data_IF_019519513069
#
_entry.id   IF_019519513069
#
_cell.length_a   1.000
_cell.length_b   1.000
_cell.length_c   1.000
_cell.angle_alpha   90.00
_cell.angle_beta   90.00
_cell.angle_gamma   90.00
#
_symmetry.space_group_name_H-M   'P 1'
#
loop_
_entity.id
_entity.type
_entity.pdbx_description
1 polymer ?
#
# COMPACT_ATOMS: atom_id res chain seq x y z
N UNK A 1 2.21 14.13 -7.57
CA UNK A 1 0.87 13.93 -7.21
C UNK A 1 0.68 13.23 -6.02
N UNK A 2 -0.22 13.65 -5.53
CA UNK A 2 -0.22 12.78 -3.80
C UNK A 2 -1.62 11.98 -4.21
N UNK A 3 -2.10 10.85 -3.66
CA UNK A 3 -3.31 10.09 -3.52
C UNK A 3 -3.34 9.74 -2.33
N UNK A 4 -4.22 9.64 -1.73
CA UNK A 4 -4.37 9.11 0.02
C UNK A 4 -5.87 7.90 -0.16
N UNK A 5 -5.27 6.77 -0.22
CA UNK A 5 -7.00 5.82 -0.58
C UNK A 5 -6.62 4.93 0.64
N UNK A 6 -7.44 4.00 0.90
CA UNK A 6 -7.43 2.39 1.80
C UNK A 6 -7.41 1.21 1.10
N UNK A 7 -7.50 1.52 0.10
CA UNK A 7 -7.77 0.52 -1.43
C UNK A 7 -6.26 0.16 -1.48
N UNK A 8 -5.54 -0.90 -1.17
CA UNK A 8 -4.08 -1.26 -1.21
C UNK A 8 -3.84 -1.44 -2.63
N UNK A 9 -4.55 -2.64 -2.98
CA UNK A 9 -4.55 -2.77 -4.90
C UNK A 9 -4.47 -1.15 -5.64
N UNK A 10 -5.52 -0.20 -5.09
CA UNK A 10 -5.07 1.26 -5.59
C UNK A 10 -3.41 1.71 -5.42
N UNK A 11 -3.30 1.75 -4.38
CA UNK A 11 -2.25 2.27 -3.84
C UNK A 11 -1.09 1.80 -4.44
N UNK A 12 -0.80 0.17 -4.28
CA UNK A 12 0.58 -0.63 -5.11
C UNK A 12 0.25 -0.24 -6.66
N UNK A 13 -0.88 -0.20 -6.86
CA UNK A 13 -1.21 -0.33 -8.75
C UNK A 13 -0.20 1.04 -9.02
N UNK A 14 -0.80 2.40 -8.34
CA UNK A 14 -0.72 3.45 -8.86
C UNK A 14 0.53 4.40 -8.33
N UNK A 15 0.82 4.23 -7.14
CA UNK A 15 2.15 4.89 -6.45
C UNK A 15 3.94 4.61 -7.43
N UNK A 16 4.38 5.66 -6.97
CA UNK A 16 5.58 5.48 -6.97
C UNK A 16 6.13 5.38 -5.47
N UNK A 17 5.82 5.56 -4.68
CA UNK A 17 6.19 5.78 -3.08
C UNK A 17 5.32 5.25 -2.52
N UNK A 18 4.98 4.61 -1.70
CA UNK A 18 3.56 4.44 -0.21
C UNK A 18 4.36 4.86 0.68
N UNK A 19 3.20 5.41 1.55
CA UNK A 19 3.78 5.81 2.86
C UNK A 19 2.47 5.43 3.83
N UNK A 20 2.30 4.55 4.73
CA UNK A 20 1.58 4.26 5.56
C UNK A 20 1.40 5.04 6.35
N UNK A 21 0.04 5.56 7.09
CA UNK A 21 -0.24 6.52 8.25
C UNK A 21 -0.96 6.01 9.02
N UNK A 22 -0.52 5.92 10.58
CA UNK A 22 -1.42 5.20 11.56
C UNK A 22 -1.04 5.44 12.65
N UNK A 23 -2.02 5.18 14.29
CA UNK A 23 -2.19 5.33 15.43
C UNK A 23 -2.25 6.77 15.92
N UNK A 24 -1.85 7.32 17.05
CA UNK A 24 -2.29 8.09 17.63
C UNK A 24 -1.16 8.39 19.16
N UNK A 25 -0.14 9.11 18.77
CA UNK A 25 0.17 10.21 17.53
C UNK A 25 0.34 9.64 16.70
N UNK A 26 -0.01 10.18 15.52
CA UNK A 26 0.35 9.95 14.18
C UNK A 26 1.35 9.29 13.73
N UNK A 27 2.11 8.12 13.06
CA UNK A 27 3.19 7.73 12.71
C UNK A 27 2.97 7.74 10.78
N UNK A 28 4.01 7.54 10.83
CA UNK A 28 4.11 7.53 9.51
C UNK A 28 5.63 6.43 8.64
N UNK A 29 5.01 5.88 8.22
CA UNK A 29 6.29 4.65 7.79
C UNK A 29 6.33 4.56 6.42
N UNK A 30 7.52 4.57 5.87
CA UNK A 30 7.69 4.26 4.29
C UNK A 30 7.31 2.74 4.22
N UNK A 31 6.43 2.19 3.05
CA UNK A 31 6.39 0.54 1.88
C UNK A 31 6.63 0.48 1.04
N UNK A 32 7.65 -0.69 0.92
CA UNK A 32 7.69 -1.29 -0.23
C UNK A 32 6.75 -0.97 -1.54
N UNK A 33 7.08 -0.95 -2.71
CA UNK A 33 6.29 -0.27 -3.97
C UNK A 33 6.78 -1.42 -4.34
N UNK A 34 5.63 -2.40 -5.40
CA UNK A 34 6.08 -3.10 -6.49
C UNK A 34 6.77 -2.57 -7.44
N UNK A 35 7.76 -3.69 -8.28
CA UNK A 35 8.21 -3.26 -9.53
C UNK A 35 7.48 -3.03 -10.70
N UNK A 36 7.99 -2.24 -11.18
CA UNK A 36 7.55 -2.17 -12.97
C UNK A 36 6.55 -0.59 -12.95
N UNK A 37 6.13 -0.61 -14.37
CA UNK A 37 5.79 1.26 -14.90
C UNK A 37 4.40 0.88 -14.25
N UNK A 38 3.98 2.45 -13.78
CA UNK A 38 2.59 2.71 -13.19
C UNK A 38 2.25 3.18 -14.49
N UNK A 39 0.71 2.83 -14.37
CA UNK A 39 0.10 2.14 -14.29
C UNK A 39 0.58 0.53 -13.81
N UNK A 40 0.70 -0.25 -12.72
CA UNK A 40 1.02 -1.97 -13.24
C UNK A 40 -0.09 -2.34 -13.49
N UNK A 41 0.30 -3.64 -14.01
CA UNK A 41 -1.11 -4.33 -15.16
C UNK A 41 -1.65 -5.45 -13.49
N UNK A 42 -2.95 -5.19 -13.74
CA UNK A 42 -3.92 -6.09 -12.74
C UNK A 42 -3.36 -7.73 -12.33
N UNK A 43 -3.09 -8.45 -13.88
CA UNK A 43 -2.61 -9.62 -13.80
C UNK A 43 -0.78 -9.68 -13.29
N UNK A 44 -0.03 -9.16 -13.41
CA UNK A 44 0.93 -9.16 -12.51
C UNK A 44 1.20 -9.94 -10.99
N UNK A 45 2.14 -10.47 -10.97
CA UNK A 45 2.22 -11.48 -10.00
C UNK A 45 2.81 -10.78 -8.74
N UNK A 46 4.01 -9.72 -8.89
CA UNK A 46 4.37 -9.15 -8.38
C UNK A 46 3.51 -7.85 -7.41
N UNK A 47 2.13 -7.33 -8.43
CA UNK A 47 1.41 -6.47 -7.53
C UNK A 47 0.71 -7.54 -7.21
N UNK A 48 0.20 -8.21 -7.35
CA UNK A 48 -0.79 -9.35 -6.51
C UNK A 48 -0.14 -9.73 -5.38
N UNK A 49 1.20 -10.16 -5.23
CA UNK A 49 1.70 -10.40 -4.06
C UNK A 49 1.77 -8.90 -3.00
N UNK A 50 2.29 -7.98 -3.88
CA UNK A 50 1.93 -6.59 -2.78
C UNK A 50 1.27 -6.20 -2.34
N UNK A 51 -0.05 -6.16 -2.54
CA UNK A 51 -1.08 -5.79 -2.62
C UNK A 51 -1.59 -6.81 -1.31
N UNK A 52 -1.47 -8.09 -1.40
CA UNK A 52 -1.88 -9.10 -0.04
C UNK A 52 -1.86 -8.59 1.08
N UNK A 53 0.42 -8.41 1.00
CA UNK A 53 1.17 -7.89 1.95
C UNK A 53 0.60 -6.77 2.55
N UNK A 54 0.60 -5.50 2.15
CA UNK A 54 0.36 -4.46 1.97
C UNK A 54 -1.72 -4.85 2.97
N UNK A 55 -2.35 -4.96 2.45
CA UNK A 55 -3.86 -5.61 2.97
C UNK A 55 -3.72 -6.16 4.45
N UNK A 56 -2.94 -7.39 4.42
CA UNK A 56 -2.73 -7.98 5.67
C UNK A 56 -1.89 -6.98 6.91
N UNK A 57 -0.66 -5.81 6.66
CA UNK A 57 -0.61 -4.58 7.39
C UNK A 57 -1.51 -3.86 7.78
N UNK A 58 -2.37 -3.54 6.80
CA UNK A 58 -3.49 -2.49 7.07
C UNK A 58 -4.36 -2.80 8.41
N UNK A 59 -4.64 -4.23 8.25
CA UNK A 59 -5.50 -5.53 9.22
C UNK A 59 -4.91 -5.16 10.36
N UNK A 60 -3.54 -5.52 9.81
CA UNK A 60 -2.52 -5.36 11.85
C UNK A 60 -3.32 -4.18 12.14
N UNK A 61 -3.15 -2.77 12.39
CA UNK A 61 -3.46 -1.90 12.75
C UNK A 61 -4.70 -1.67 12.90
N UNK A 62 -5.67 -2.26 12.64
CA UNK A 62 -7.41 -1.98 12.92
C UNK A 62 -7.52 -2.83 14.04
N UNK A 63 -6.63 -4.07 14.26
CA UNK A 63 -6.60 -4.78 15.35
C UNK A 63 -5.82 -4.28 16.67
N UNK A 64 -5.27 -3.43 16.45
CA UNK A 64 -4.09 -3.03 17.40
C UNK A 64 -4.40 -1.39 18.29
N UNK A 65 -5.98 -0.95 17.50
CA UNK A 65 -6.85 -0.15 18.26
C UNK A 65 -8.02 -0.89 18.97
#
# INVERSE_FOLDING_TARGET
MLLVTHDPLEACRMADDILLLHGQPLQVTLWPVPTGTVPRALNDAGLLQAQAELFSRLNSYEKAE
#
